data_IF_356173070757
#
_entry.id   IF_356173070757
#
_cell.length_a   1.000
_cell.length_b   1.000
_cell.length_c   1.000
_cell.angle_alpha   90.00
_cell.angle_beta   90.00
_cell.angle_gamma   90.00
#
_symmetry.space_group_name_H-M   'P 1'
#
loop_
_entity.id
_entity.type
_entity.pdbx_description
1 polymer ?
#
# COMPACT_ATOMS: atom_id res chain seq x y z
N UNK A 1 1.78 -1.84 -1.55
CA UNK A 1 0.98 -2.22 -2.80
C UNK A 1 0.44 -0.56 -3.12
N UNK A 2 -0.18 0.13 -2.84
CA UNK A 2 -0.92 1.23 -3.17
C UNK A 2 0.25 1.57 -4.04
N UNK A 3 1.44 2.86 -3.59
CA UNK A 3 2.01 3.34 -4.40
C UNK A 3 2.77 2.53 -5.86
N UNK A 4 2.99 1.10 -5.62
CA UNK A 4 3.47 -0.08 -6.45
C UNK A 4 2.27 0.00 -7.48
N UNK A 5 0.92 0.27 -7.28
CA UNK A 5 -0.18 0.01 -8.11
C UNK A 5 -0.37 1.19 -8.78
N UNK A 6 -0.27 2.93 -8.23
CA UNK A 6 -0.38 3.84 -8.91
C UNK A 6 0.74 4.31 -9.83
N UNK A 7 2.13 3.51 -9.42
CA UNK A 7 3.11 3.84 -10.62
C UNK A 7 2.92 3.01 -11.98
N UNK A 8 2.24 1.83 -11.74
CA UNK A 8 2.22 1.08 -12.79
C UNK A 8 0.79 1.17 -13.58
N UNK A 9 -0.15 2.00 -12.64
CA UNK A 9 -1.56 2.40 -13.65
C UNK A 9 -0.89 3.93 -14.02
N UNK A 10 -0.16 4.45 -13.71
CA UNK A 10 0.21 5.76 -14.56
C UNK A 10 1.28 5.74 -15.47
N UNK A 11 1.81 4.35 -16.06
CA UNK A 11 2.79 3.92 -16.81
C UNK A 11 2.05 3.49 -17.80
N UNK A 12 0.32 2.89 -17.81
CA UNK A 12 -0.02 1.87 -18.62
C UNK A 12 -1.13 3.38 -19.04
N UNK A 13 -1.29 4.02 -18.43
CA UNK A 13 -2.28 5.70 -19.04
C UNK A 13 -1.16 6.42 -20.20
N UNK A 14 0.07 6.36 -19.54
CA UNK A 14 0.77 6.64 -20.42
C UNK A 14 0.71 5.89 -22.27
N UNK A 15 -0.09 6.39 -22.83
CA UNK A 15 -0.13 5.38 -23.63
C UNK A 15 -0.03 6.13 -24.96
N UNK A 16 -0.16 7.36 -25.21
CA UNK A 16 -0.18 8.19 -26.48
C UNK A 16 1.44 8.10 -26.93
N UNK A 17 1.45 8.17 -28.52
CA UNK A 17 2.14 8.52 -29.31
C UNK A 17 3.10 9.48 -29.45
N UNK A 18 4.12 10.03 -29.82
CA UNK A 18 4.48 11.15 -30.31
C UNK A 18 3.92 11.49 -31.07
N UNK A 19 2.83 12.73 -31.82
CA UNK A 19 2.06 13.43 -32.47
C UNK A 19 0.46 13.02 -32.51
N UNK A 20 0.00 12.17 -31.34
CA UNK A 20 -1.40 12.00 -31.24
C UNK A 20 -2.07 13.58 -30.16
N UNK A 21 -2.77 13.63 -30.57
CA UNK A 21 -3.74 14.24 -29.65
C UNK A 21 -4.14 13.72 -28.10
N UNK A 22 -4.42 14.53 -27.44
CA UNK A 22 -4.97 14.09 -26.01
C UNK A 22 -6.44 13.63 -26.18
N UNK A 23 -7.22 13.49 -26.76
CA UNK A 23 -8.85 13.07 -27.36
C UNK A 23 -8.24 11.67 -27.50
N UNK A 24 -6.97 10.93 -27.75
CA UNK A 24 -6.93 9.60 -27.89
C UNK A 24 -6.35 8.99 -26.77
N UNK A 25 -6.62 9.42 -25.80
CA UNK A 25 -5.98 8.49 -24.48
C UNK A 25 -7.55 7.46 -24.22
N UNK A 26 -6.81 6.62 -24.36
CA UNK A 26 -7.76 4.91 -24.23
C UNK A 26 -7.36 5.40 -22.11
N UNK A 27 -8.71 4.70 -21.74
CA UNK A 27 -9.14 4.23 -20.35
C UNK A 27 -7.48 3.35 -19.83
N UNK A 28 -7.62 3.60 -18.52
CA UNK A 28 -6.00 2.50 -17.95
C UNK A 28 -7.12 1.85 -16.74
N UNK A 29 -7.19 0.56 -16.78
CA UNK A 29 -7.76 -0.27 -15.54
C UNK A 29 -6.27 -0.97 -15.27
N UNK A 30 -6.30 -0.78 -13.79
CA UNK A 30 -5.36 -1.47 -12.92
C UNK A 30 -6.03 -2.24 -12.12
N UNK A 31 -5.31 -3.39 -12.26
CA UNK A 31 -6.41 -4.36 -11.36
C UNK A 31 -5.52 -4.99 -10.54
N UNK A 32 -5.76 -4.91 -9.18
CA UNK A 32 -5.17 -5.95 -7.80
C UNK A 32 -5.71 -7.29 -7.85
N UNK A 33 -5.30 -8.47 -7.58
CA UNK A 33 -6.09 -9.54 -7.00
C UNK A 33 -4.97 -9.90 -5.73
N UNK A 34 -5.69 -9.49 -4.49
CA UNK A 34 -4.71 -9.35 -3.41
C UNK A 34 -5.24 -11.21 -2.40
N UNK A 35 -3.92 -11.75 -1.82
CA UNK A 35 -4.49 -12.53 -0.79
C UNK A 35 -4.17 -11.68 1.12
N UNK A 36 -4.42 -10.62 0.69
CA UNK A 36 -4.68 -9.48 1.82
C UNK A 36 -5.06 -8.42 1.57
N UNK A 37 -5.79 -8.38 2.71
CA UNK A 37 -7.06 -7.16 2.99
C UNK A 37 -5.87 -5.62 3.09
N UNK A 38 -6.20 -4.67 1.85
CA UNK A 38 -5.53 -3.75 1.73
C UNK A 38 -5.77 -2.14 2.59
N UNK A 39 -7.06 -2.54 2.91
CA UNK A 39 -7.60 -1.37 4.16
C UNK A 39 -8.14 -2.19 5.20
N UNK A 40 -7.41 -2.45 6.58
CA UNK A 40 -8.20 -3.13 7.57
C UNK A 40 -9.07 -2.62 8.12
N UNK A 41 -9.65 -1.13 8.19
CA UNK A 41 -11.07 -0.33 8.39
C UNK A 41 -11.81 -0.30 7.35
N UNK A 42 -11.70 -1.27 6.25
CA UNK A 42 -12.50 -0.68 5.05
C UNK A 42 -12.38 -2.11 4.31
N UNK A 43 -12.57 -2.96 4.95
CA UNK A 43 -12.46 -4.16 4.31
C UNK A 43 -13.56 -4.71 3.42
N UNK A 44 -13.34 -4.53 1.55
CA UNK A 44 -13.93 -5.08 0.59
C UNK A 44 -13.33 -6.16 -0.12
N UNK A 45 -14.53 -7.50 -0.70
CA UNK A 45 -14.43 -8.53 -1.66
C UNK A 45 -14.21 -7.71 -2.83
N UNK A 46 -14.49 -6.67 -3.15
CA UNK A 46 -14.43 -6.40 -4.54
C UNK A 46 -14.83 -4.48 -4.29
N UNK A 47 -13.63 -3.61 -4.46
CA UNK A 47 -13.36 -2.45 -4.49
C UNK A 47 -13.25 -1.66 -5.81
N UNK A 48 -13.75 -0.75 -6.24
CA UNK A 48 -13.56 0.12 -7.12
C UNK A 48 -12.94 1.89 -6.75
N UNK A 49 -11.57 1.94 -7.16
CA UNK A 49 -11.40 3.43 -7.21
C UNK A 49 -11.13 4.70 -8.24
N UNK A 50 -11.12 5.66 -8.09
CA UNK A 50 -11.43 6.79 -9.16
C UNK A 50 -11.24 7.51 -8.93
N UNK A 51 -10.88 8.89 -9.34
CA UNK A 51 -10.73 10.27 -9.34
C UNK A 51 -12.20 10.69 -9.17
N UNK A 52 -12.56 11.24 -7.74
CA UNK A 52 -13.86 11.71 -7.67
C UNK A 52 -13.29 13.78 -6.94
N UNK A 53 -14.32 14.35 -7.08
CA UNK A 53 -14.26 15.59 -6.27
C UNK A 53 -14.43 15.34 -5.12
N UNK A 54 -13.78 15.64 -3.75
CA UNK A 54 -13.10 14.98 -2.23
C UNK A 54 -15.11 16.05 -1.38
N UNK A 55 -15.52 16.60 -2.22
CA UNK A 55 -16.26 17.81 -1.55
C UNK A 55 -17.82 17.24 -1.75
N UNK A 56 -18.13 16.72 -2.97
CA UNK A 56 -19.06 16.01 -3.44
C UNK A 56 -19.31 14.71 -3.80
N UNK A 57 -18.55 14.04 -4.56
CA UNK A 57 -18.17 12.73 -4.97
C UNK A 57 -18.19 13.05 -6.65
N UNK A 58 -18.11 14.01 -6.91
CA UNK A 58 -18.21 14.08 -8.50
C UNK A 58 -16.97 13.57 -9.48
N UNK A 59 -17.26 12.54 -10.34
CA UNK A 59 -16.78 12.40 -11.55
C UNK A 59 -15.83 12.45 -12.09
N UNK A 60 -14.68 13.02 -11.81
CA UNK A 60 -13.29 13.93 -12.24
C UNK A 60 -13.50 13.33 -14.02
N UNK A 61 -13.30 11.64 -13.44
CA UNK A 61 -12.52 11.07 -15.04
C UNK A 61 -13.01 9.49 -14.86
N UNK A 62 -13.75 8.65 -15.48
CA UNK A 62 -13.96 7.47 -15.85
C UNK A 62 -12.71 6.85 -16.53
N UNK A 63 -12.00 7.55 -17.19
CA UNK A 63 -10.59 6.73 -17.68
C UNK A 63 -9.36 6.26 -16.93
N UNK A 64 -9.73 6.76 -15.60
CA UNK A 64 -8.85 5.92 -14.70
C UNK A 64 -9.38 5.31 -13.31
N UNK A 65 -9.27 3.87 -13.44
CA UNK A 65 -9.60 2.97 -12.38
C UNK A 65 -8.71 1.79 -12.29
N UNK A 66 -8.99 2.24 -10.82
CA UNK A 66 -8.03 0.78 -9.63
C UNK A 66 -9.30 0.02 -8.91
N UNK A 67 -9.17 -1.61 -9.50
CA UNK A 67 -9.91 -2.08 -8.95
C UNK A 67 -9.47 -3.73 -8.39
N UNK A 68 -9.32 -3.41 -7.29
CA UNK A 68 -9.33 -4.13 -5.77
C UNK A 68 -9.69 -5.87 -6.30
N UNK A 69 -9.49 -6.88 -6.06
CA UNK A 69 -10.40 -8.24 -5.38
C UNK A 69 -9.45 -8.76 -4.41
N UNK A 70 -10.08 -8.62 -3.20
CA UNK A 70 -9.33 -9.22 -1.70
C UNK A 70 -9.88 -10.35 -1.37
N UNK A 71 -8.94 -11.16 -1.73
CA UNK A 71 -9.48 -12.74 -1.86
C UNK A 71 -9.84 -13.68 0.17
N UNK A 72 -9.02 -12.56 0.98
CA UNK A 72 -9.33 -13.13 2.05
C UNK A 72 -10.61 -12.76 2.70
N UNK A 73 -11.34 -11.81 1.97
CA UNK A 73 -12.68 -11.32 2.20
C UNK A 73 -14.63 -12.64 1.33
N UNK A 74 -13.54 -13.54 0.43
CA UNK A 74 -14.17 -14.63 -0.42
C UNK A 74 -15.24 -15.01 0.61
N UNK A 75 -14.65 -15.86 1.27
CA UNK A 75 -15.97 -16.96 2.17
C UNK A 75 -17.02 -15.77 2.62
N UNK A 76 -17.00 -14.51 3.14
CA UNK A 76 -18.30 -13.29 3.44
C UNK A 76 -18.56 -13.87 1.93
N UNK A 77 -18.12 -12.72 0.83
CA UNK A 77 -18.66 -13.01 -0.38
C UNK A 77 -19.87 -14.01 -0.69
N UNK A 78 -19.30 -15.28 -0.54
CA UNK A 78 -19.98 -16.26 -1.09
C UNK A 78 -21.37 -16.43 0.04
N UNK A 79 -21.48 -15.87 1.30
CA UNK A 79 -22.67 -16.13 2.09
C UNK A 79 -23.74 -14.93 1.39
N UNK A 80 -22.85 -13.50 0.59
CA UNK A 80 -24.39 -12.09 -0.13
C UNK A 80 -24.76 -12.65 -1.35
N UNK A 81 -26.13 -12.94 -1.61
CA UNK A 81 -26.59 -13.42 -2.44
C UNK A 81 -26.27 -12.41 -3.77
N UNK A 82 -26.10 -11.18 -3.33
CA UNK A 82 -26.15 -10.21 -4.31
C UNK A 82 -24.71 -10.24 -5.16
N UNK A 83 -24.09 -11.21 -4.54
CA UNK A 83 -22.04 -10.76 -5.29
C UNK A 83 -22.39 -11.61 -6.68
N UNK A 84 -22.03 -11.38 -7.30
CA UNK A 84 -21.51 -11.18 -8.92
C UNK A 84 -21.11 -12.99 -8.50
N UNK A 85 -21.67 -14.17 -9.08
CA UNK A 85 -21.07 -15.43 -9.35
C UNK A 85 -20.13 -15.92 -9.78
N UNK A 86 -19.89 -15.26 -11.31
CA UNK A 86 -18.87 -15.04 -12.05
C UNK A 86 -17.47 -14.58 -11.34
N UNK A 87 -17.80 -13.70 -10.39
CA UNK A 87 -16.51 -12.72 -9.51
C UNK A 87 -15.98 -13.99 -8.58
N UNK A 88 -16.87 -14.06 -7.92
CA UNK A 88 -16.98 -15.37 -7.21
C UNK A 88 -15.94 -16.79 -7.50
N UNK A 89 -16.84 -17.42 -8.67
CA UNK A 89 -15.88 -18.38 -9.16
C UNK A 89 -14.48 -17.88 -9.82
N UNK A 90 -14.04 -17.08 -10.32
CA UNK A 90 -12.84 -16.45 -10.62
C UNK A 90 -11.49 -16.09 -9.36
N UNK A 91 -12.41 -15.62 -8.17
CA UNK A 91 -11.93 -15.65 -6.96
C UNK A 91 -11.10 -16.99 -6.59
N UNK A 92 -12.23 -17.86 -6.46
CA UNK A 92 -12.13 -19.00 -6.45
C UNK A 92 -10.88 -20.00 -7.03
N UNK A 93 -11.12 -19.64 -8.25
CA UNK A 93 -9.99 -19.94 -9.26
C UNK A 93 -8.81 -19.37 -8.47
N UNK A 94 -8.83 -18.42 -8.16
CA UNK A 94 -6.97 -17.49 -8.11
C UNK A 94 -6.79 -17.85 -6.32
N UNK A 95 -7.76 -18.48 -6.04
CA UNK A 95 -7.37 -18.76 -4.38
C UNK A 95 -6.70 -20.78 -4.67
N UNK A 96 -7.28 -21.36 -5.33
CA UNK A 96 -7.11 -22.25 -5.44
C UNK A 96 -5.65 -23.08 -5.19
N UNK A 97 -5.29 -23.54 -4.33
CA UNK A 97 -3.81 -24.16 -3.77
C UNK A 97 -3.51 -25.88 -4.41
N UNK A 98 -4.10 -26.18 -4.87
CA UNK A 98 -4.31 -27.43 -5.61
C UNK A 98 -4.62 -27.60 -6.79
N UNK A 99 -3.93 -28.37 -7.69
CA UNK A 99 -4.16 -28.64 -9.55
C UNK A 99 -5.50 -29.24 -9.31
N UNK A 100 -6.05 -30.51 -8.72
CA UNK A 100 -6.94 -30.85 -8.26
C UNK A 100 -8.27 -29.68 -7.63
N UNK A 101 -8.24 -29.19 -7.00
CA UNK A 101 -8.83 -28.51 -6.77
C UNK A 101 -9.10 -27.21 -7.89
N UNK A 102 -8.31 -26.99 -8.37
CA UNK A 102 -8.53 -25.72 -9.85
C UNK A 102 -9.18 -26.48 -11.17
N UNK A 103 -9.17 -27.97 -10.95
CA UNK A 103 -9.42 -28.87 -12.07
C UNK A 103 -11.28 -28.97 -11.69
N UNK A 104 -11.16 -28.92 -10.23
CA UNK A 104 -13.20 -28.98 -9.84
C UNK A 104 -13.67 -27.96 -10.26
N UNK A 105 -13.02 -26.51 -9.98
CA UNK A 105 -13.61 -24.94 -9.87
C UNK A 105 -13.90 -25.47 -11.22
N UNK A 106 -12.99 -25.29 -12.87
CA UNK A 106 -13.21 -25.05 -13.85
C UNK A 106 -13.78 -25.73 -14.49
N UNK A 107 -14.68 -27.05 -13.60
CA UNK A 107 -15.50 -27.72 -14.76
C UNK A 107 -16.87 -27.21 -14.94
N UNK A 108 -17.11 -27.74 -16.15
CA UNK A 108 -18.30 -27.23 -16.73
C UNK A 108 -18.51 -26.08 -17.28
N UNK A 109 -17.28 -25.53 -17.04
CA UNK A 109 -17.01 -23.95 -18.31
C UNK A 109 -15.75 -23.79 -19.09
N UNK A 110 -15.97 -23.84 -20.39
CA UNK A 110 -15.06 -24.13 -21.34
C UNK A 110 -13.51 -22.82 -21.19
N UNK A 111 -13.72 -21.63 -20.54
CA UNK A 111 -13.32 -20.54 -20.38
C UNK A 111 -12.04 -21.30 -19.44
N UNK A 112 -12.63 -21.73 -18.32
CA UNK A 112 -11.42 -22.25 -16.91
C UNK A 112 -11.32 -23.64 -17.37
N UNK A 113 -11.43 -24.52 -18.08
CA UNK A 113 -11.26 -25.48 -18.41
C UNK A 113 -9.74 -25.17 -19.59
N UNK A 114 -10.18 -24.23 -20.34
CA UNK A 114 -9.27 -23.70 -21.15
C UNK A 114 -7.65 -23.08 -20.57
N UNK A 115 -7.83 -22.43 -19.57
CA UNK A 115 -7.01 -21.78 -18.92
C UNK A 115 -6.14 -23.22 -18.09
N UNK A 116 -6.87 -24.08 -17.24
CA UNK A 116 -6.11 -25.39 -16.61
C UNK A 116 -5.26 -25.76 -17.94
N UNK A 117 -5.81 -26.17 -19.01
CA UNK A 117 -5.17 -26.73 -20.15
C UNK A 117 -4.16 -25.87 -20.46
N UNK A 118 -3.85 -24.66 -20.89
CA UNK A 118 -2.94 -23.87 -20.85
C UNK A 118 -2.01 -23.74 -19.47
N UNK A 119 -2.12 -23.68 -17.94
CA UNK A 119 -1.32 -23.44 -17.59
C UNK A 119 -0.66 -25.40 -17.40
N UNK A 120 -1.07 -26.35 -17.59
CA UNK A 120 0.03 -27.69 -17.64
C UNK A 120 0.82 -27.60 -19.17
N UNK A 121 0.48 -27.16 -19.96
CA UNK A 121 1.12 -26.95 -20.98
C UNK A 121 2.20 -25.78 -20.89
N UNK A 122 2.10 -25.00 -20.52
CA UNK A 122 3.58 -23.84 -20.01
C UNK A 122 4.72 -24.57 -19.46
N UNK A 123 5.93 -24.87 -20.49
CA UNK A 123 7.33 -25.33 -20.63
C UNK A 123 7.57 -24.85 -19.13
N UNK A 124 8.89 -25.82 -18.98
CA UNK A 124 9.64 -25.68 -17.61
C UNK A 124 10.47 -24.36 -17.79
N UNK A 125 10.84 -23.78 -18.90
CA UNK A 125 11.68 -23.11 -19.03
C UNK A 125 10.28 -21.42 -18.41
N UNK A 126 9.45 -21.75 -19.00
CA UNK A 126 8.27 -20.08 -18.67
C UNK A 126 8.09 -19.90 -17.56
N UNK A 127 8.04 -21.78 -16.81
CA UNK A 127 7.78 -21.33 -15.06
C UNK A 127 8.63 -21.30 -14.55
N UNK A 128 9.97 -21.85 -14.99
CA UNK A 128 11.45 -20.77 -14.44
C UNK A 128 11.05 -19.40 -14.57
N UNK A 129 11.12 -18.49 -15.78
CA UNK A 129 11.24 -17.34 -16.29
C UNK A 129 10.06 -16.95 -15.08
N UNK A 130 8.55 -16.97 -15.10
CA UNK A 130 7.58 -16.48 -14.26
C UNK A 130 8.09 -16.55 -12.69
N UNK A 131 8.87 -17.57 -11.84
CA UNK A 131 9.35 -17.39 -10.37
C UNK A 131 10.20 -16.42 -10.68
N UNK A 132 11.38 -16.28 -11.80
CA UNK A 132 12.47 -15.06 -11.60
C UNK A 132 11.62 -13.87 -11.14
N UNK A 133 10.84 -13.73 -12.26
CA UNK A 133 10.07 -12.71 -12.21
C UNK A 133 9.13 -11.99 -10.27
N UNK A 134 8.46 -12.71 -10.32
CA UNK A 134 7.80 -12.92 -8.76
C UNK A 134 8.63 -12.64 -7.95
N UNK A 135 10.58 -13.46 -8.37
CA UNK A 135 11.24 -13.09 -7.09
C UNK A 135 11.65 -11.78 -6.86
N UNK A 136 12.17 -11.28 -8.26
CA UNK A 136 12.44 -9.59 -8.08
C UNK A 136 11.59 -8.88 -7.72
N UNK A 137 9.81 -9.02 -8.08
CA UNK A 137 9.38 -8.24 -7.59
C UNK A 137 9.20 -8.06 -6.02
N UNK A 138 9.23 -9.73 -5.35
CA UNK A 138 9.27 -9.73 -3.65
C UNK A 138 10.27 -9.01 -3.38
N UNK A 139 11.62 -8.84 -4.02
CA UNK A 139 12.72 -8.59 -3.29
C UNK A 139 12.70 -7.24 -3.42
N UNK A 140 12.23 -6.17 -4.70
CA UNK A 140 11.71 -4.82 -4.52
C UNK A 140 10.67 -4.47 -3.62
N UNK A 141 9.43 -5.34 -3.35
CA UNK A 141 9.15 -4.89 -1.88
C UNK A 141 9.31 -4.91 -1.24
N UNK A 142 10.44 -5.56 -0.58
CA UNK A 142 11.32 -6.17 0.74
C UNK A 142 12.24 -4.61 0.70
N UNK A 143 12.44 -3.96 -0.27
CA UNK A 143 13.39 -3.05 -0.18
C UNK A 143 12.68 -1.75 0.10
N UNK A 144 11.46 -1.76 -0.62
CA UNK A 144 10.21 -0.60 0.09
C UNK A 144 9.84 -0.58 1.45
N UNK A 145 9.79 -1.71 1.87
CA UNK A 145 9.19 -1.87 3.41
C UNK A 145 10.94 -1.79 4.38
N UNK A 146 11.62 -1.42 3.67
CA UNK A 146 13.28 -1.66 4.09
C UNK A 146 13.60 -0.22 4.48
N UNK A 147 13.18 0.82 3.43
CA UNK A 147 13.71 2.07 3.22
C UNK A 147 12.50 2.58 4.01
N UNK A 148 11.32 2.48 4.22
CA UNK A 148 10.22 2.99 4.69
C UNK A 148 10.47 2.87 6.22
N UNK A 149 10.59 1.73 7.52
CA UNK A 149 10.91 1.46 8.04
C UNK A 149 12.40 2.25 8.87
N UNK A 150 13.21 2.17 7.72
CA UNK A 150 14.51 3.06 7.94
C UNK A 150 14.26 4.44 8.23
N UNK A 151 13.31 5.48 7.62
CA UNK A 151 12.81 6.23 7.30
C UNK A 151 12.24 6.41 8.54
N UNK A 152 11.32 5.93 9.00
CA UNK A 152 10.14 6.23 10.38
C UNK A 152 11.28 6.05 11.25
N UNK A 153 12.23 5.29 10.95
CA UNK A 153 13.39 4.84 12.71
C UNK A 153 14.21 6.28 12.85
N UNK A 154 14.65 6.98 11.33
CA UNK A 154 15.15 8.33 11.28
C UNK A 154 14.40 9.31 12.05
N UNK A 155 12.81 9.40 11.28
CA UNK A 155 12.53 10.44 11.97
C UNK A 155 12.10 10.08 13.57
N UNK A 156 11.83 8.84 14.30
CA UNK A 156 11.73 8.73 15.71
C UNK A 156 12.69 9.52 16.36
N UNK A 157 13.96 9.09 16.06
CA UNK A 157 15.36 9.30 16.09
C UNK A 157 15.58 10.43 16.47
N UNK A 158 15.71 11.74 15.46
CA UNK A 158 14.92 13.04 15.61
C UNK A 158 14.44 13.73 16.42
N UNK A 159 13.33 13.21 16.59
CA UNK A 159 11.82 13.60 17.04
C UNK A 159 12.70 13.35 18.92
N UNK A 160 12.98 12.02 19.01
CA UNK A 160 13.98 11.90 20.37
C UNK A 160 14.55 12.65 20.79
N UNK A 161 16.03 13.11 19.90
CA UNK A 161 16.76 13.94 20.03
C UNK A 161 16.49 15.34 20.50
N UNK A 162 15.56 16.03 19.31
CA UNK A 162 14.84 17.08 19.97
C UNK A 162 14.41 17.23 21.38
N UNK A 163 13.80 16.16 21.97
CA UNK A 163 12.82 16.06 23.52
C UNK A 163 14.42 16.11 24.32
N UNK A 164 14.97 15.73 23.88
CA UNK A 164 16.26 15.96 24.92
C UNK A 164 16.82 16.88 25.12
N UNK A 165 16.87 17.15 24.13
CA UNK A 165 17.73 18.94 24.13
C UNK A 165 17.23 19.62 24.27
N UNK A 166 15.88 19.76 24.23
CA UNK A 166 14.77 21.06 24.78
C UNK A 166 14.93 20.57 26.49
N UNK A 167 15.02 19.36 26.73
CA UNK A 167 15.02 18.95 28.31
C UNK A 167 15.93 19.44 29.33
N UNK A 168 17.24 19.25 28.42
CA UNK A 168 18.69 20.11 28.26
C UNK A 168 18.84 21.16 28.89
N UNK A 169 18.21 21.50 28.07
CA UNK A 169 18.05 23.51 28.02
C UNK A 169 17.13 23.98 28.71
N UNK A 170 16.12 23.29 29.26
CA UNK A 170 15.27 23.96 30.44
C UNK A 170 15.77 23.90 31.59
N UNK A 171 17.08 22.60 32.24
CA UNK A 171 17.73 22.38 33.24
C UNK A 171 18.44 23.59 33.01
N UNK A 172 19.50 23.44 32.07
CA UNK A 172 20.39 24.49 31.94
C UNK A 172 19.52 25.97 32.96
N UNK A 173 18.50 26.33 32.25
CA UNK A 173 18.04 27.79 32.06
C UNK A 173 17.71 27.76 33.29
N UNK A 174 17.22 26.55 34.16
CA UNK A 174 16.88 26.56 35.73
C UNK A 174 18.01 26.84 36.43
N UNK A 175 19.23 26.46 36.32
CA UNK A 175 20.20 26.00 36.87
C UNK A 175 20.76 27.61 36.59
N UNK A 176 20.63 28.18 35.71
CA UNK A 176 21.15 29.75 35.63
C UNK A 176 20.51 30.52 36.59
N UNK A 177 18.86 30.54 36.64
CA UNK A 177 18.19 31.30 37.32
C UNK A 177 18.57 31.41 39.06
N UNK A 178 19.22 29.64 39.35
CA UNK A 178 19.09 29.40 40.70
C UNK A 178 20.73 29.99 41.12
N UNK A 179 21.41 29.99 40.26
CA UNK A 179 22.52 30.72 40.66
C UNK A 179 22.58 32.10 39.96
N UNK A 180 22.09 32.72 39.43
CA UNK A 180 21.45 34.47 39.47
C UNK A 180 21.11 34.68 40.92
N UNK A 181 19.90 34.06 41.50
CA UNK A 181 19.46 33.97 42.68
C UNK A 181 20.31 34.31 43.73
N UNK A 182 21.06 32.57 43.81
CA UNK A 182 22.50 32.71 44.58
C UNK A 182 23.15 34.15 45.06
N UNK A 183 23.54 34.12 43.85
CA UNK A 183 24.45 35.14 43.53
C UNK A 183 23.74 37.12 44.07
N UNK A 184 22.95 37.13 43.74
CA UNK A 184 21.79 38.21 44.34
C UNK A 184 21.82 38.13 45.64
N UNK A 185 21.50 37.12 46.37
CA UNK A 185 21.78 37.20 48.08
C UNK A 185 22.48 37.20 48.34
N UNK A 186 24.04 36.72 48.06
CA UNK A 186 25.18 37.00 48.61
C UNK A 186 25.25 38.35 48.46
N UNK A 187 25.17 39.02 47.62
CA UNK A 187 25.55 40.48 47.58
C UNK A 187 24.65 40.84 48.73
N UNK A 188 23.20 40.74 48.74
CA UNK A 188 22.55 41.17 49.80
C UNK A 188 22.98 40.94 50.95
N UNK A 189 23.32 39.92 51.51
CA UNK A 189 24.19 39.62 52.52
C UNK A 189 25.59 40.44 52.96
N UNK A 190 26.34 40.19 51.84
CA UNK A 190 27.39 41.30 51.81
C UNK A 190 27.41 42.61 52.17
N UNK A 191 25.73 43.32 51.69
CA UNK A 191 25.96 44.81 51.44
C UNK A 191 25.00 44.88 53.36
N UNK A 192 24.55 43.88 54.14
CA UNK A 192 24.34 43.73 55.18
C UNK A 192 25.25 44.07 56.81
N UNK A 193 26.32 43.33 56.06
CA UNK A 193 27.69 42.99 57.02
C UNK A 193 28.53 44.01 56.94
N UNK A 194 28.12 45.00 56.15
CA UNK A 194 29.15 46.94 56.00
C UNK A 194 28.38 48.08 57.01
#
# INVERSE_FOLDING_TARGET
>A
WINRSLLYWARTYDNLKSGQDYSMLLPAYHIGILDFTLFENHPKFMAQYQILDVEDGYLYSDKLCIKVLDLTQLEKAKQKPETNKKLLKWASIFKAETLEELEQLASGEEVFENMVVTMKKLSEDEKIRMQCEAREDYERSLLTEYNAGKSEGIEQGIASERRNTEKERQRAEKESQRADALAAEVERLRALLK
#
